data_IF_152181176529
#
_entry.id   IF_152181176529
#
_cell.length_a   1.000
_cell.length_b   1.000
_cell.length_c   1.000
_cell.angle_alpha   90.00
_cell.angle_beta   90.00
_cell.angle_gamma   90.00
#
_symmetry.space_group_name_H-M   'P 1'
#
loop_
_entity.id
_entity.type
_entity.pdbx_description
1 polymer ?
#
# COMPACT_ATOMS: atom_id res chain seq x y z
N UNK A 1 -8.18 -17.41 -5.06
CA UNK A 1 -7.83 -17.34 -3.32
C UNK A 1 -6.40 -16.56 -3.75
N UNK A 2 -6.38 -16.08 -2.68
CA UNK A 2 -5.25 -14.83 -2.28
C UNK A 2 -4.26 -15.28 -1.82
N UNK A 3 -2.58 -15.11 -2.77
CA UNK A 3 -1.74 -15.98 -1.98
C UNK A 3 -0.38 -14.60 -2.26
N UNK A 4 0.91 -15.17 -1.43
CA UNK A 4 1.55 -14.00 -1.15
C UNK A 4 2.89 -15.13 -2.14
N UNK A 5 3.87 -14.34 -2.44
CA UNK A 5 4.97 -14.43 -2.51
C UNK A 5 6.74 -14.16 -2.42
N UNK A 6 7.39 -14.08 -1.27
CA UNK A 6 8.46 -13.19 -1.24
C UNK A 6 9.86 -13.22 -2.12
N UNK A 7 10.20 -11.97 -2.74
CA UNK A 7 11.17 -12.06 -3.26
C UNK A 7 12.10 -10.97 -2.54
N UNK A 8 13.60 -11.19 -2.81
CA UNK A 8 14.50 -10.89 -2.02
C UNK A 8 15.54 -10.06 -2.71
N UNK A 9 15.60 -8.33 -2.85
CA UNK A 9 16.32 -7.87 -3.66
C UNK A 9 17.66 -8.14 -3.71
N UNK A 10 18.42 -8.39 -4.79
CA UNK A 10 19.83 -8.41 -5.25
C UNK A 10 20.77 -7.24 -4.24
N UNK A 11 21.58 -8.39 -3.59
CA UNK A 11 22.81 -7.22 -2.84
C UNK A 11 23.30 -6.36 -3.58
N UNK A 12 23.57 -5.02 -3.27
CA UNK A 12 24.48 -3.79 -3.66
C UNK A 12 23.06 -3.00 -4.88
N UNK A 13 21.66 -3.56 -4.93
CA UNK A 13 21.58 -3.11 -6.23
C UNK A 13 20.46 -1.69 -4.86
N UNK A 14 20.71 -0.85 -5.80
CA UNK A 14 19.97 0.86 -4.87
C UNK A 14 18.38 0.56 -5.11
N UNK A 15 17.91 0.62 -4.16
CA UNK A 15 16.75 0.73 -3.62
C UNK A 15 16.11 1.92 -4.23
N UNK A 16 15.90 2.38 -5.50
CA UNK A 16 15.07 3.09 -5.62
C UNK A 16 13.15 2.49 -6.38
N UNK A 17 12.62 3.57 -5.77
CA UNK A 17 10.96 2.74 -5.49
C UNK A 17 10.64 2.26 -7.28
N UNK A 18 11.14 2.92 -8.45
CA UNK A 18 10.59 3.07 -9.26
C UNK A 18 11.71 1.50 -10.23
N UNK A 19 12.89 1.54 -9.69
CA UNK A 19 13.42 0.20 -10.10
C UNK A 19 12.61 -1.26 -9.67
N UNK A 20 11.98 -0.54 -8.57
CA UNK A 20 11.15 -2.14 -7.87
C UNK A 20 10.01 -1.82 -8.74
N UNK A 21 9.34 -0.69 -8.35
CA UNK A 21 8.13 -1.09 -9.77
C UNK A 21 8.69 -1.56 -10.98
N UNK A 22 9.64 -1.37 -11.57
CA UNK A 22 9.59 -2.15 -12.67
C UNK A 22 10.05 -3.75 -12.62
N UNK A 23 10.51 -4.09 -11.70
CA UNK A 23 11.32 -5.22 -11.59
C UNK A 23 9.82 -5.90 -10.89
N UNK A 24 9.13 -5.20 -10.24
CA UNK A 24 8.01 -6.60 -9.66
C UNK A 24 6.91 -6.32 -11.19
N UNK A 25 6.38 -5.41 -11.94
CA UNK A 25 5.97 -5.36 -12.90
C UNK A 25 6.25 -6.28 -14.13
N UNK A 26 7.20 -6.28 -14.50
CA UNK A 26 7.87 -7.26 -15.25
C UNK A 26 7.85 -9.06 -15.05
N UNK A 27 8.15 -8.70 -13.80
CA UNK A 27 7.51 -10.34 -12.79
C UNK A 27 6.30 -10.69 -13.27
N UNK A 28 5.61 -9.72 -12.43
CA UNK A 28 3.95 -10.02 -12.59
C UNK A 28 3.21 -9.64 -14.04
N UNK A 29 3.77 -9.21 -14.70
CA UNK A 29 3.26 -8.98 -16.22
C UNK A 29 3.41 -9.43 -17.30
N UNK A 30 4.43 -9.99 -16.81
CA UNK A 30 5.96 -9.94 -18.14
C UNK A 30 6.44 -8.63 -19.36
N UNK A 31 6.70 -9.09 -20.45
CA UNK A 31 7.58 -7.70 -20.46
C UNK A 31 6.68 -6.62 -22.07
N UNK A 32 5.33 -7.37 -22.06
CA UNK A 32 4.49 -6.58 -22.64
C UNK A 32 2.72 -6.55 -22.02
N UNK A 33 3.01 -6.79 -21.14
CA UNK A 33 1.77 -6.41 -20.09
C UNK A 33 0.41 -5.76 -20.46
N UNK A 34 -0.63 -6.68 -20.04
CA UNK A 34 -1.88 -6.23 -20.59
C UNK A 34 -2.73 -4.71 -19.79
N UNK A 35 -1.86 -4.29 -19.28
CA UNK A 35 -2.15 -3.13 -18.24
C UNK A 35 -2.91 -3.87 -16.98
N UNK A 36 -3.45 -4.66 -16.72
CA UNK A 36 -4.31 -5.18 -15.53
C UNK A 36 -3.13 -5.46 -14.69
N UNK A 37 -3.61 -4.70 -13.58
CA UNK A 37 -3.07 -4.90 -12.31
C UNK A 37 -3.88 -5.47 -11.78
N UNK A 38 -3.72 -6.92 -11.47
CA UNK A 38 -4.03 -8.03 -10.58
C UNK A 38 -3.25 -8.29 -8.86
N UNK A 39 -2.28 -7.77 -8.96
CA UNK A 39 -1.69 -7.82 -7.86
C UNK A 39 -1.05 -6.53 -6.79
N UNK A 40 -1.02 -6.25 -5.54
CA UNK A 40 -0.23 -5.58 -4.75
C UNK A 40 0.92 -6.06 -4.24
N UNK A 41 1.90 -5.37 -4.00
CA UNK A 41 3.17 -5.75 -3.48
C UNK A 41 4.13 -4.65 -2.03
N UNK A 42 4.55 -5.14 -1.42
CA UNK A 42 5.27 -3.96 -0.27
C UNK A 42 6.78 -3.88 -0.75
N UNK A 43 7.75 -3.35 -0.57
CA UNK A 43 9.25 -3.30 0.04
C UNK A 43 9.44 -2.68 1.08
N UNK A 44 10.04 -3.28 1.86
CA UNK A 44 10.59 -3.94 3.20
C UNK A 44 12.29 -3.62 3.44
N UNK A 45 12.64 -2.51 2.91
CA UNK A 45 14.12 -2.04 2.78
C UNK A 45 14.81 -2.10 4.12
N UNK A 46 14.26 -2.64 5.38
CA UNK A 46 14.60 -2.76 6.75
C UNK A 46 14.69 -3.83 7.19
N UNK A 47 13.87 -5.37 6.42
CA UNK A 47 13.79 -6.52 6.49
C UNK A 47 15.15 -7.08 5.22
N UNK A 48 16.21 -6.27 4.88
CA UNK A 48 17.23 -6.69 4.04
C UNK A 48 16.27 -6.90 2.69
N UNK A 49 15.43 -6.03 2.13
CA UNK A 49 14.79 -5.79 0.96
C UNK A 49 14.47 -6.36 0.54
N UNK A 50 13.35 -7.10 1.54
CA UNK A 50 12.37 -8.37 1.00
C UNK A 50 11.25 -7.50 0.21
N UNK A 51 10.92 -7.78 -1.05
CA UNK A 51 9.27 -7.61 -1.16
C UNK A 51 8.11 -8.66 -1.60
N UNK A 52 7.33 -8.33 -0.96
CA UNK A 52 6.14 -9.25 -0.51
C UNK A 52 5.35 -8.68 -1.73
N UNK A 53 4.93 -9.57 -2.71
CA UNK A 53 3.75 -9.54 -3.93
C UNK A 53 2.26 -10.77 -3.09
N UNK A 54 1.02 -9.98 -3.26
CA UNK A 54 0.26 -10.37 -3.13
C UNK A 54 -1.02 -10.45 -4.29
N UNK A 55 -1.31 -11.27 -5.17
CA UNK A 55 -2.10 -11.57 -5.91
C UNK A 55 -3.47 -12.75 -5.83
N UNK A 56 -3.89 -12.68 -6.75
CA UNK A 56 -5.14 -13.49 -6.81
C UNK A 56 -4.69 -14.96 -8.62
N UNK A 57 -4.03 -14.24 -9.06
CA UNK A 57 -3.34 -15.25 -10.22
C UNK A 57 -1.87 -14.73 -9.99
N UNK A 58 -1.00 -15.44 -9.48
CA UNK A 58 0.40 -15.72 -9.50
C UNK A 58 0.94 -16.39 -11.04
N UNK A 59 1.86 -15.70 -11.46
CA UNK A 59 2.31 -16.15 -12.79
C UNK A 59 3.01 -17.57 -12.41
N UNK A 60 2.93 -18.45 -13.25
CA UNK A 60 3.16 -20.09 -12.92
C UNK A 60 4.73 -20.16 -12.20
N UNK A 61 5.89 -19.05 -12.73
CA UNK A 61 6.90 -19.61 -12.08
C UNK A 61 7.07 -19.52 -10.49
N UNK A 62 6.20 -18.51 -10.03
CA UNK A 62 5.79 -18.10 -8.43
C UNK A 62 4.67 -19.05 -7.75
N UNK A 63 3.75 -19.70 -8.23
CA UNK A 63 2.97 -20.60 -7.56
C UNK A 63 3.82 -21.44 -6.66
N UNK A 64 4.51 -22.52 -6.70
CA UNK A 64 5.54 -23.55 -6.01
C UNK A 64 5.98 -22.72 -4.84
N UNK A 65 6.41 -21.33 -5.08
CA UNK A 65 6.97 -20.74 -3.72
C UNK A 65 5.99 -19.59 -3.44
N UNK A 66 4.60 -19.51 -3.26
CA UNK A 66 3.51 -19.28 -2.75
C UNK A 66 2.67 -19.75 -1.80
N UNK A 67 2.76 -18.98 -0.55
CA UNK A 67 1.63 -19.17 0.73
C UNK A 67 0.35 -18.57 0.54
N UNK A 68 -0.93 -19.69 0.69
CA UNK A 68 -2.09 -18.71 1.00
C UNK A 68 -2.08 -17.83 1.72
N UNK A 69 -2.61 -16.64 1.69
CA UNK A 69 -2.69 -15.42 3.02
C UNK A 69 -4.32 -16.23 3.78
N UNK A 70 -3.56 -15.91 5.13
CA UNK A 70 -4.72 -16.18 5.98
C UNK A 70 -5.57 -15.12 6.05
N UNK A 71 -6.94 -14.50 5.94
CA UNK A 71 -7.49 -13.25 6.50
C UNK A 71 -8.33 -13.46 7.72
N UNK A 72 -8.15 -12.99 8.57
CA UNK A 72 -9.10 -13.25 9.84
C UNK A 72 -10.50 -12.75 9.88
N UNK A 73 -11.15 -13.78 10.52
CA UNK A 73 -12.79 -13.69 10.34
C UNK A 73 -13.26 -12.67 10.91
N UNK A 74 -14.50 -12.58 10.68
CA UNK A 74 -15.09 -11.12 11.55
C UNK A 74 -15.16 -11.68 13.09
N UNK A 75 -15.16 -10.16 13.99
CA UNK A 75 -14.95 -10.42 15.39
C UNK A 75 -13.55 -10.65 15.73
N UNK A 76 -12.46 -11.38 14.85
CA UNK A 76 -11.36 -11.99 14.97
C UNK A 76 -10.27 -10.27 15.49
N UNK A 77 -9.00 -10.38 16.45
CA UNK A 77 -8.10 -9.80 16.25
C UNK A 77 -6.64 -10.08 16.02
N UNK A 78 -6.03 -9.43 15.44
CA UNK A 78 -5.07 -9.47 14.95
C UNK A 78 -3.84 -8.68 14.60
N UNK A 79 -2.97 -8.78 14.46
CA UNK A 79 -1.86 -7.71 14.78
C UNK A 79 -1.81 -7.25 13.05
N UNK A 80 -1.68 -6.29 12.91
CA UNK A 80 -1.35 -6.09 11.35
C UNK A 80 0.10 -4.86 10.96
N UNK A 81 0.73 -5.10 9.75
CA UNK A 81 1.50 -4.06 9.08
C UNK A 81 0.75 -3.65 7.78
N UNK A 82 0.88 -2.07 7.98
CA UNK A 82 0.57 -1.44 6.28
C UNK A 82 1.63 -0.38 6.16
N UNK A 83 2.13 -0.69 5.13
CA UNK A 83 2.99 0.37 4.31
C UNK A 83 2.35 1.16 3.67
N UNK A 84 2.12 2.33 3.43
CA UNK A 84 0.98 3.47 3.27
C UNK A 84 2.16 4.85 2.40
N UNK A 85 0.97 5.38 1.59
CA UNK A 85 1.39 7.23 1.02
C UNK A 85 0.04 7.88 1.80
N UNK A 86 0.03 8.49 3.28
CA UNK A 86 -1.14 9.02 3.55
C UNK A 86 -1.58 10.03 2.76
N UNK A 87 -2.57 10.67 2.77
CA UNK A 87 -3.05 12.30 1.69
C UNK A 87 -4.29 12.38 2.31
N UNK A 88 -4.21 13.62 2.67
CA UNK A 88 -5.34 15.00 3.05
C UNK A 88 -6.25 15.27 1.55
N UNK A 89 -6.90 16.41 1.70
CA UNK A 89 -7.84 16.82 1.12
C UNK A 89 -7.75 18.03 0.94
N UNK A 90 -7.41 18.73 -0.56
CA UNK A 90 -7.47 20.14 -0.58
C UNK A 90 -8.06 20.65 -1.63
N UNK A 91 -8.76 21.97 -1.31
CA UNK A 91 -9.19 22.32 -3.18
C UNK A 91 -8.21 22.61 -4.39
N UNK A 92 -8.87 22.75 -5.45
CA UNK A 92 -7.68 22.69 -6.75
C UNK A 92 -7.32 24.46 -6.98
N UNK A 93 -5.91 24.28 -6.66
CA UNK A 93 -5.66 25.72 -6.61
C UNK A 93 -6.14 26.74 -7.84
N UNK A 94 -6.50 25.98 -8.99
CA UNK A 94 -6.91 26.73 -10.12
C UNK A 94 -8.41 26.92 -10.43
N UNK A 95 -9.18 26.68 -8.83
CA UNK A 95 -10.78 26.34 -8.63
C UNK A 95 -11.17 25.61 -9.63
N UNK A 96 -11.01 25.01 -10.63
CA UNK A 96 -11.80 24.08 -11.28
C UNK A 96 -12.77 23.44 -11.00
N UNK A 97 -13.83 23.58 -11.29
CA UNK A 97 -15.05 22.91 -10.77
C UNK A 97 -15.79 21.97 -11.30
N UNK A 98 -16.23 20.97 -10.76
CA UNK A 98 -16.97 19.71 -11.39
C UNK A 98 -18.03 19.86 -12.08
N UNK A 99 -18.68 19.08 -12.30
CA UNK A 99 -20.00 19.20 -13.58
C UNK A 99 -21.09 20.17 -12.38
N UNK A 100 -21.09 19.51 -11.03
CA UNK A 100 -22.22 20.31 -9.76
C UNK A 100 -21.55 21.36 -9.89
N UNK A 101 -20.58 22.14 -10.21
CA UNK A 101 -20.69 23.75 -9.93
C UNK A 101 -19.32 24.15 -8.47
N UNK A 102 -19.07 22.24 -7.68
CA UNK A 102 -18.51 22.34 -6.79
C UNK A 102 -17.01 22.27 -7.03
N UNK A 103 -16.10 23.20 -6.47
CA UNK A 103 -14.32 23.79 -6.17
C UNK A 103 -14.07 21.67 -6.50
N UNK A 104 -13.09 20.98 -7.79
CA UNK A 104 -12.87 20.36 -7.37
C UNK A 104 -12.05 19.99 -5.83
N UNK A 105 -11.16 18.59 -5.58
CA UNK A 105 -10.56 18.67 -4.71
C UNK A 105 -9.63 17.87 -5.13
N UNK A 106 -8.31 18.21 -4.70
CA UNK A 106 -6.92 17.17 -5.05
C UNK A 106 -6.15 16.40 -3.66
N UNK A 107 -5.74 15.49 -4.29
CA UNK A 107 -5.05 15.06 -3.33
C UNK A 107 -3.50 15.71 -2.57
N UNK A 108 -3.25 15.70 -1.31
CA UNK A 108 -2.18 16.49 -0.59
C UNK A 108 -1.72 15.70 0.00
N UNK A 109 0.31 15.58 0.12
CA UNK A 109 0.68 15.34 1.27
C UNK A 109 -0.11 15.93 2.79
N UNK A 110 0.06 15.00 3.92
CA UNK A 110 -0.19 15.88 5.12
C UNK A 110 1.34 16.40 5.37
N UNK A 111 0.97 17.27 6.71
CA UNK A 111 1.93 18.15 7.26
C UNK A 111 3.22 16.95 7.38
N UNK A 112 4.43 17.14 7.57
CA UNK A 112 5.38 16.73 7.68
C UNK A 112 5.48 16.46 9.20
N UNK A 113 6.11 15.36 9.74
CA UNK A 113 6.09 14.98 11.28
C UNK A 113 4.81 15.14 12.20
N UNK A 114 3.87 15.42 11.59
CA UNK A 114 2.05 15.09 12.14
C UNK A 114 1.53 13.58 12.29
N UNK A 115 2.19 12.99 13.24
CA UNK A 115 1.55 11.65 13.55
C UNK A 115 0.24 11.42 13.86
N UNK A 116 -0.57 12.57 14.41
CA UNK A 116 -1.88 12.76 14.48
C UNK A 116 -2.57 12.84 13.55
N UNK A 117 -2.39 13.19 12.35
CA UNK A 117 -2.73 13.43 11.27
C UNK A 117 -3.15 12.06 10.45
N UNK A 118 -1.72 11.12 10.36
CA UNK A 118 -1.60 10.09 10.11
C UNK A 118 -2.30 9.14 10.64
N UNK A 119 -2.05 9.24 11.88
CA UNK A 119 -3.41 8.22 12.87
C UNK A 119 -4.50 8.35 11.94
N UNK A 120 -5.10 9.50 12.23
CA UNK A 120 -6.31 9.92 11.96
C UNK A 120 -6.74 9.26 10.35
N UNK A 121 -6.03 9.95 9.41
CA UNK A 121 -6.21 8.98 7.85
C UNK A 121 -5.93 7.45 8.03
N UNK A 122 -5.69 6.94 9.05
CA UNK A 122 -5.49 5.26 9.06
C UNK A 122 -6.84 4.86 9.76
N UNK A 123 -7.52 5.40 11.07
CA UNK A 123 -8.85 5.06 11.49
C UNK A 123 -9.63 5.84 10.00
N UNK A 124 -9.81 6.72 9.49
CA UNK A 124 -10.54 7.02 8.35
C UNK A 124 -10.79 5.43 7.44
N UNK A 125 -9.49 5.31 7.42
CA UNK A 125 -9.44 4.07 6.21
C UNK A 125 -9.97 2.77 6.73
N UNK A 126 -9.88 2.57 8.27
CA UNK A 126 -9.89 1.24 8.43
C UNK A 126 -11.53 0.94 8.88
N UNK A 127 -12.20 2.19 9.14
CA UNK A 127 -13.68 1.68 8.92
C UNK A 127 -13.97 1.37 7.51
N UNK A 128 -13.41 2.37 6.82
CA UNK A 128 -13.78 2.03 5.67
C UNK A 128 -13.56 0.94 4.38
N UNK A 129 -12.33 0.14 5.40
CA UNK A 129 -12.09 -1.42 5.17
C UNK A 129 -12.72 -1.96 6.11
N UNK A 130 -13.37 -2.03 6.99
CA UNK A 130 -14.35 -3.05 7.09
C UNK A 130 -13.29 -3.70 8.65
N UNK A 131 -12.08 -2.68 9.49
CA UNK A 131 -11.86 -2.94 10.50
C UNK A 131 -11.96 -1.75 11.50
N UNK A 132 -11.54 -1.91 12.35
CA UNK A 132 -10.95 -0.91 13.70
C UNK A 132 -9.35 -1.31 14.23
N UNK A 133 -9.13 -0.19 14.86
CA UNK A 133 -7.87 0.17 15.39
C UNK A 133 -8.21 -0.64 17.13
N UNK A 134 -7.48 -1.16 17.39
CA UNK A 134 -7.86 -1.97 18.91
C UNK A 134 -6.98 -1.19 20.01
N UNK A 135 -6.04 -0.30 19.54
CA UNK A 135 -5.26 0.88 20.16
C UNK A 135 -4.74 1.69 18.81
N UNK A 136 -4.07 2.77 19.51
CA UNK A 136 -3.44 3.73 18.67
C UNK A 136 -2.03 3.01 18.06
N UNK A 137 -2.17 3.14 16.76
CA UNK A 137 -0.84 2.46 15.80
C UNK A 137 0.47 3.11 16.07
N UNK A 138 1.32 2.27 16.78
CA UNK A 138 2.74 3.07 15.99
C UNK A 138 2.64 3.76 14.67
N UNK A 139 3.25 4.36 14.38
CA UNK A 139 3.74 5.24 12.95
C UNK A 139 5.08 5.37 13.00
N UNK A 140 5.94 5.06 12.03
CA UNK A 140 6.57 5.33 11.65
C UNK A 140 6.94 6.23 10.12
N UNK A 141 7.09 7.35 9.91
CA UNK A 141 7.40 8.06 8.15
C UNK A 141 8.53 9.15 8.26
N UNK A 142 9.00 8.65 6.97
CA UNK A 142 9.82 9.01 6.21
C UNK A 142 9.07 9.48 4.53
N UNK A 143 10.08 10.75 4.33
CA UNK A 143 10.12 11.11 2.70
C UNK A 143 11.13 10.18 1.87
N UNK A 144 10.58 9.17 1.52
CA UNK A 144 11.50 8.54 0.13
C UNK A 144 11.57 9.49 -0.90
N UNK A 145 12.66 9.75 -1.65
CA UNK A 145 12.92 10.86 -3.05
C UNK A 145 12.44 9.37 -4.09
N UNK A 146 12.62 9.58 -4.94
CA UNK A 146 12.38 8.68 -6.34
C UNK A 146 12.29 9.75 -7.26
N UNK A 147 13.03 9.03 -8.64
CA UNK A 147 12.93 9.70 -9.60
C UNK A 147 11.97 9.46 -10.83
N UNK A 148 11.49 10.21 -11.49
CA UNK A 148 11.18 9.14 -12.66
C UNK A 148 11.49 10.35 -14.00
N UNK A 149 11.95 9.95 -14.85
CA UNK A 149 12.41 10.77 -16.58
C UNK A 149 13.19 12.19 -16.01
N UNK A 150 14.13 11.93 -15.36
CA UNK A 150 14.93 12.72 -14.71
C UNK A 150 14.97 13.86 -13.57
N UNK A 151 13.38 13.89 -13.58
CA UNK A 151 12.91 14.65 -12.36
C UNK A 151 12.78 13.85 -10.95
N UNK A 152 13.26 14.57 -10.00
CA UNK A 152 12.93 14.30 -8.24
C UNK A 152 11.74 14.61 -8.03
N UNK A 153 11.00 13.29 -7.07
CA UNK A 153 9.73 13.37 -6.52
C UNK A 153 9.92 13.09 -5.04
N UNK A 154 9.32 13.16 -4.28
CA UNK A 154 9.50 13.11 -2.70
C UNK A 154 7.82 12.27 -2.63
N UNK A 155 7.85 10.99 -1.93
CA UNK A 155 7.13 10.45 -1.52
C UNK A 155 6.89 9.92 -0.26
N UNK A 156 5.70 10.22 0.25
CA UNK A 156 5.54 10.38 1.58
C UNK A 156 5.51 8.24 1.87
N UNK A 157 6.61 7.94 2.47
CA UNK A 157 6.13 6.42 3.22
C UNK A 157 6.34 6.45 4.42
N UNK A 158 5.12 6.08 5.04
CA UNK A 158 4.65 5.50 6.64
C UNK A 158 4.30 4.42 6.91
N UNK A 159 4.91 3.66 7.62
CA UNK A 159 4.51 2.12 8.31
C UNK A 159 3.74 2.40 9.36
N UNK A 160 2.55 1.62 9.64
CA UNK A 160 1.97 1.82 10.48
C UNK A 160 1.46 0.04 11.12
N UNK A 161 1.74 -0.18 12.38
CA UNK A 161 1.91 -1.24 13.10
C UNK A 161 0.68 -1.03 14.17
N UNK A 162 0.92 -2.19 14.82
CA UNK A 162 -0.51 -2.54 16.17
C UNK A 162 -1.40 -3.54 15.89
N UNK A 163 -2.76 -3.38 16.67
CA UNK A 163 -3.84 -4.86 16.24
C UNK A 163 -4.99 -3.91 15.84
N UNK A 164 -5.80 -4.53 14.92
CA UNK A 164 -7.00 -4.47 14.67
C UNK A 164 -7.74 -5.84 14.99
N UNK A 165 -9.47 -5.21 14.86
CA UNK A 165 -10.28 -5.96 14.93
C UNK A 165 -11.56 -5.82 13.17
N UNK A 166 -11.23 -6.95 12.95
CA UNK A 166 -12.19 -7.17 11.71
C UNK A 166 -13.73 -7.24 12.08
N UNK A 167 -14.48 -5.87 11.49
CA UNK A 167 -15.95 -5.24 11.48
C UNK A 167 -16.89 -6.27 10.46
N UNK A 168 -16.27 -6.10 9.15
CA UNK A 168 -17.18 -6.46 7.98
C UNK A 168 -15.70 -7.37 7.13
N UNK A 169 -16.27 -8.76 6.82
CA UNK A 169 -15.16 -9.49 6.49
C UNK A 169 -15.22 -9.25 4.91
N UNK A 170 -16.44 -8.75 4.28
CA UNK A 170 -15.90 -8.55 2.48
C UNK A 170 -14.95 -7.05 2.35
N UNK A 171 -15.55 -6.50 2.92
CA UNK A 171 -14.89 -5.20 3.11
C UNK A 171 -13.75 -5.32 3.39
N UNK A 172 -12.97 -6.28 4.57
CA UNK A 172 -11.84 -6.51 5.10
C UNK A 172 -11.04 -7.01 3.69
N UNK A 173 -11.89 -8.18 3.24
CA UNK A 173 -10.94 -9.23 2.07
C UNK A 173 -10.95 -8.13 0.62
N UNK A 174 -11.62 -7.30 0.63
CA UNK A 174 -11.79 -6.12 -0.95
C UNK A 174 -10.24 -5.38 -0.27
N UNK A 175 -10.39 -5.03 0.96
CA UNK A 175 -9.10 -3.83 1.15
C UNK A 175 -7.77 -4.84 1.46
N UNK A 176 -7.80 -6.23 1.86
CA UNK A 176 -6.52 -6.94 1.65
C UNK A 176 -6.13 -7.43 0.28
N UNK A 177 -6.91 -7.45 -0.79
CA UNK A 177 -7.08 -7.87 -2.06
C UNK A 177 -6.70 -6.43 -3.06
N UNK A 178 -6.99 -5.09 -2.70
CA UNK A 178 -6.80 -3.69 -3.37
C UNK A 178 -6.68 -3.39 -2.91
N UNK A 179 -6.09 -3.38 -1.60
CA UNK A 179 -5.19 -2.32 -0.90
C UNK A 179 -5.38 -0.87 -0.66
N UNK A 180 -4.75 -0.37 0.50
CA UNK A 180 -5.32 0.79 1.40
C UNK A 180 -4.35 2.33 0.55
N UNK A 181 -5.28 3.17 0.34
CA UNK A 181 -4.17 4.22 -0.20
C UNK A 181 -4.36 4.71 -1.38
N UNK A 182 -2.84 5.51 -1.15
CA UNK A 182 -2.84 5.47 -2.95
C UNK A 182 -1.18 5.40 -3.24
N UNK A 183 -0.82 5.83 -4.41
CA UNK A 183 0.84 5.34 -4.69
C UNK A 183 0.86 3.55 -4.85
N UNK A 184 -0.20 2.66 -4.94
CA UNK A 184 -0.23 1.15 -4.74
C UNK A 184 0.93 0.44 -5.97
N UNK A 185 1.11 1.37 -7.09
CA UNK A 185 2.37 1.15 -7.81
C UNK A 185 3.47 0.89 -7.56
N UNK A 186 3.78 2.11 -6.37
CA UNK A 186 5.36 2.02 -5.88
C UNK A 186 5.39 1.43 -4.51
N UNK A 187 4.56 0.16 -4.59
CA UNK A 187 5.06 -0.82 -3.13
C UNK A 187 3.74 -0.39 -1.85
N UNK A 188 3.01 0.35 -2.21
CA UNK A 188 2.16 1.02 -1.03
C UNK A 188 0.99 0.80 -0.80
N UNK A 189 -0.08 0.29 0.12
CA UNK A 189 -0.92 -0.21 0.48
C UNK A 189 -1.47 -1.45 0.69
N UNK A 190 -0.50 -2.22 1.14
CA UNK A 190 -0.66 -3.86 0.90
C UNK A 190 0.03 -3.81 3.11
N UNK A 191 -1.85 -4.32 3.06
CA UNK A 191 -2.49 -4.86 4.50
C UNK A 191 -1.72 -6.17 4.58
N UNK A 192 -0.68 -6.08 6.17
CA UNK A 192 -0.81 -7.86 6.30
C UNK A 192 -1.05 -7.82 7.62
N UNK A 193 -1.48 -8.98 8.19
CA UNK A 193 -2.21 -9.90 9.47
C UNK A 193 -0.77 -10.77 9.48
N UNK A 194 -0.97 -10.99 11.26
CA UNK A 194 0.03 -12.19 11.60
C UNK A 194 -1.09 -13.66 12.62
#
# INVERSE_FOLDING_TARGET
MLREVFLTMPAGMPANAYMIHEMVYTAMLGPKGDGHRAFLFSFEPEMGGVVTIRSECLPAPFLAASMPVRIPAAGAVAPFRLVASPTGRADDQHGRKRKDGRVRTRAVALPAGDKAARISWLAQKAVRSGFELVETPDVVSAGIPFERQGVSFRQERCVFTGSLKVLDYDRFVLAMTKGIGRARALGFGLLTTY
#
